data_IF_402984610635
#
_entry.id   IF_402984610635
#
_cell.length_a   1.000
_cell.length_b   1.000
_cell.length_c   1.000
_cell.angle_alpha   90.00
_cell.angle_beta   90.00
_cell.angle_gamma   90.00
#
_symmetry.space_group_name_H-M   'P 1'
#
loop_
_entity.id
_entity.type
_entity.pdbx_description
1 polymer ?
#
# COMPACT_ATOMS: atom_id res chain seq x y z
N UNK A 1 6.83 23.11 -7.78
CA UNK A 1 6.38 21.75 -6.98
C UNK A 1 5.22 21.55 -7.85
N UNK A 2 4.74 20.60 -8.56
CA UNK A 2 3.87 19.89 -9.72
C UNK A 2 2.58 18.68 -9.29
N UNK A 3 1.44 19.31 -9.52
CA UNK A 3 0.65 18.17 -9.76
C UNK A 3 0.75 17.01 -10.70
N UNK A 4 0.63 16.12 -10.73
CA UNK A 4 0.35 14.92 -11.18
C UNK A 4 -0.76 14.49 -11.96
N UNK A 5 -1.02 14.75 -13.50
CA UNK A 5 -1.93 13.73 -13.85
C UNK A 5 -1.94 12.35 -14.97
N UNK A 6 -2.62 11.36 -14.41
CA UNK A 6 -2.54 10.02 -15.20
C UNK A 6 -4.15 9.90 -15.71
N UNK A 7 -3.86 10.17 -17.12
CA UNK A 7 -5.27 9.53 -18.05
C UNK A 7 -5.71 9.02 -18.93
N UNK A 8 -5.79 7.81 -18.71
CA UNK A 8 -6.05 6.35 -19.33
C UNK A 8 -4.46 5.82 -19.80
N UNK A 9 -3.87 6.13 -18.60
CA UNK A 9 -2.74 5.42 -19.00
C UNK A 9 -2.70 3.54 -19.39
N UNK A 10 -1.54 3.37 -20.39
CA UNK A 10 -1.66 2.22 -20.36
C UNK A 10 -0.27 1.88 -21.16
N UNK A 11 -0.09 0.63 -20.56
CA UNK A 11 1.44 -0.36 -21.28
C UNK A 11 1.44 -1.28 -21.37
N UNK A 12 1.64 -2.38 -22.48
CA UNK A 12 1.46 -3.21 -23.64
C UNK A 12 2.80 -3.76 -23.80
N UNK A 13 3.35 -4.26 -23.41
CA UNK A 13 5.00 -5.45 -24.21
C UNK A 13 5.08 -5.78 -24.96
N UNK A 14 5.80 -5.75 -26.34
CA UNK A 14 5.38 -6.68 -27.53
C UNK A 14 4.52 -6.20 -28.01
N UNK A 15 4.95 -7.00 -29.47
CA UNK A 15 3.75 -6.81 -30.71
C UNK A 15 2.91 -8.52 -30.81
N UNK A 16 1.66 -7.79 -31.61
CA UNK A 16 0.75 -8.86 -32.29
C UNK A 16 0.67 -10.00 -31.05
N UNK A 17 0.42 -11.41 -31.53
CA UNK A 17 0.16 -12.25 -30.81
C UNK A 17 0.37 -12.52 -29.46
N UNK A 18 1.57 -11.88 -29.40
CA UNK A 18 2.80 -12.43 -28.13
C UNK A 18 2.69 -10.56 -27.23
N UNK A 19 1.60 -9.57 -27.56
CA UNK A 19 1.72 -8.85 -26.36
C UNK A 19 1.40 -9.26 -25.63
N UNK A 20 2.36 -8.23 -24.22
CA UNK A 20 1.28 -8.59 -22.58
C UNK A 20 0.92 -7.07 -22.66
N UNK A 21 -0.44 -6.64 -21.69
CA UNK A 21 -0.83 -5.98 -21.40
C UNK A 21 -0.62 -5.60 -19.55
N UNK A 22 0.47 -4.73 -19.20
CA UNK A 22 0.61 -4.83 -17.91
C UNK A 22 0.11 -3.45 -16.86
N UNK A 23 -0.34 -2.43 -18.18
CA UNK A 23 -1.12 -0.98 -17.53
C UNK A 23 -2.44 -0.94 -18.08
N UNK A 24 -3.49 -0.91 -17.86
CA UNK A 24 -4.84 -1.31 -18.28
C UNK A 24 -5.88 0.08 -18.28
N UNK A 25 -5.03 1.40 -18.03
CA UNK A 25 -5.93 2.90 -18.68
C UNK A 25 -6.19 2.89 -16.90
N UNK A 26 -5.10 3.54 -16.28
CA UNK A 26 -5.07 4.11 -15.27
C UNK A 26 -5.70 5.72 -15.27
N UNK A 27 -6.46 5.98 -14.51
CA UNK A 27 -6.62 7.33 -13.89
C UNK A 27 -6.88 7.98 -12.14
N UNK A 28 -5.40 8.86 -12.21
CA UNK A 28 -5.42 9.40 -10.91
C UNK A 28 -4.47 11.08 -10.97
N UNK A 29 -5.10 11.59 -10.38
CA UNK A 29 -4.78 12.80 -9.97
C UNK A 29 -4.04 12.90 -8.72
N UNK A 30 -2.99 13.60 -8.78
CA UNK A 30 -1.95 13.79 -7.49
C UNK A 30 -1.87 15.22 -7.14
N UNK A 31 -2.10 15.69 -6.09
CA UNK A 31 -2.08 17.18 -5.80
C UNK A 31 -1.33 17.21 -5.94
N UNK A 32 -0.80 19.24 -6.13
CA UNK A 32 0.43 19.52 -5.53
C UNK A 32 1.04 19.58 -4.59
N UNK A 33 2.01 18.78 -3.86
CA UNK A 33 2.66 18.51 -2.50
C UNK A 33 2.14 17.57 -1.95
N UNK A 34 0.98 16.75 -2.77
CA UNK A 34 0.74 15.32 -2.19
C UNK A 34 1.78 14.10 -1.98
N UNK A 35 2.10 13.63 -1.10
CA UNK A 35 2.61 12.10 -0.92
C UNK A 35 1.26 11.07 -1.01
N UNK A 36 1.11 10.47 -2.27
CA UNK A 36 0.65 9.44 -2.46
C UNK A 36 1.56 8.22 -2.62
N UNK A 37 1.12 7.10 -1.94
CA UNK A 37 1.67 5.58 -2.11
C UNK A 37 0.72 4.67 -3.11
N UNK A 38 1.36 3.79 -3.89
CA UNK A 38 1.16 2.99 -4.81
C UNK A 38 1.40 1.82 -4.21
N UNK A 39 0.29 0.92 -3.72
CA UNK A 39 0.43 -0.63 -3.12
C UNK A 39 -0.14 -1.59 -3.96
N UNK A 40 0.61 -2.59 -3.63
CA UNK A 40 -0.27 -3.68 -4.46
C UNK A 40 0.71 -5.20 -4.10
N UNK A 41 0.11 -6.17 -4.82
CA UNK A 41 1.18 -7.31 -5.04
C UNK A 41 2.50 -7.01 -6.09
N UNK A 42 3.76 -8.19 -5.65
CA UNK A 42 4.60 -8.33 -6.94
C UNK A 42 3.66 -8.61 -8.15
N UNK A 43 4.49 -7.72 -9.29
CA UNK A 43 4.07 -7.54 -10.72
C UNK A 43 3.07 -7.58 -11.23
N UNK A 44 2.25 -6.30 -10.14
CA UNK A 44 0.97 -5.94 -10.74
C UNK A 44 1.08 -4.27 -10.95
N UNK A 45 2.49 -3.94 -11.80
CA UNK A 45 2.69 -2.81 -12.52
C UNK A 45 2.90 -1.80 -11.74
N UNK A 46 3.16 -1.40 -10.40
CA UNK A 46 3.56 -0.17 -10.14
C UNK A 46 4.91 0.32 -10.67
N UNK A 47 5.99 -0.42 -10.81
CA UNK A 47 7.27 0.02 -10.85
C UNK A 47 7.51 -0.03 -11.94
N UNK A 48 6.21 -0.21 -13.02
CA UNK A 48 6.33 0.06 -14.12
C UNK A 48 5.53 1.26 -14.26
N UNK A 49 4.30 1.83 -13.85
CA UNK A 49 4.02 2.86 -13.65
C UNK A 49 5.21 3.95 -13.58
N UNK A 50 5.75 3.88 -12.10
CA UNK A 50 6.59 4.75 -11.69
C UNK A 50 7.27 4.94 -12.50
N UNK A 51 8.11 3.89 -13.63
CA UNK A 51 9.31 4.39 -14.49
C UNK A 51 8.53 4.82 -15.53
N UNK A 52 7.71 5.18 -16.21
CA UNK A 52 6.62 5.54 -16.83
C UNK A 52 6.67 7.04 -16.57
N UNK A 53 5.60 7.76 -15.86
CA UNK A 53 5.97 8.82 -15.11
C UNK A 53 7.45 9.18 -14.99
N UNK A 54 8.24 8.74 -14.30
CA UNK A 54 10.06 9.10 -14.63
C UNK A 54 10.33 9.16 -15.95
N UNK A 55 9.59 8.53 -17.22
CA UNK A 55 10.36 8.66 -18.37
C UNK A 55 11.13 7.63 -19.05
N UNK A 56 11.62 6.55 -17.93
CA UNK A 56 12.54 5.73 -18.27
C UNK A 56 11.57 4.09 -18.93
N UNK A 57 10.62 4.09 -18.65
CA UNK A 57 9.42 3.05 -20.01
C UNK A 57 8.76 4.49 -20.46
N UNK A 58 8.45 4.04 -21.98
CA UNK A 58 7.42 4.78 -22.85
C UNK A 58 6.02 3.93 -22.33
N UNK A 59 5.06 4.92 -22.14
CA UNK A 59 3.12 4.83 -22.15
C UNK A 59 3.15 3.99 -23.66
N UNK A 60 2.23 3.33 -23.86
CA UNK A 60 1.45 2.35 -25.14
C UNK A 60 0.45 3.51 -25.53
N UNK A 61 -0.20 4.41 -24.06
CA UNK A 61 -1.76 4.73 -24.88
C UNK A 61 -2.13 5.89 -23.79
N UNK A 62 -2.72 6.80 -23.95
CA UNK A 62 -2.80 7.72 -22.75
C UNK A 62 -2.13 9.05 -22.03
N UNK A 63 -1.81 9.83 -21.61
CA UNK A 63 -1.25 10.97 -20.95
C UNK A 63 -0.78 10.88 -19.47
N UNK A 64 0.90 11.34 -19.65
CA UNK A 64 1.03 11.45 -18.21
C UNK A 64 1.09 12.99 -18.18
N UNK A 65 0.87 14.11 -17.38
CA UNK A 65 0.82 15.46 -17.36
C UNK A 65 1.53 16.02 -15.56
N UNK A 66 2.86 16.85 -15.68
CA UNK A 66 3.46 17.04 -14.87
C UNK A 66 3.23 18.66 -14.28
N UNK A 67 2.73 18.98 -13.64
CA UNK A 67 2.08 20.52 -13.82
C UNK A 67 1.44 20.43 -14.54
N UNK A 68 1.74 21.94 -15.53
CA UNK A 68 1.05 21.87 -17.15
C UNK A 68 1.47 21.73 -18.32
N UNK A 69 2.22 20.50 -18.13
CA UNK A 69 2.77 19.97 -19.47
C UNK A 69 3.15 18.74 -19.87
N UNK A 70 2.57 17.94 -20.82
CA UNK A 70 2.37 16.60 -20.91
C UNK A 70 3.91 16.75 -21.36
N UNK A 71 4.32 14.77 -20.60
CA UNK A 71 5.36 14.70 -20.16
C UNK A 71 5.49 13.21 -21.10
N UNK A 72 4.61 12.97 -22.08
CA UNK A 72 4.52 11.28 -22.70
C UNK A 72 6.21 11.49 -23.01
N UNK A 73 6.67 12.78 -24.12
CA UNK A 73 7.53 12.71 -25.46
C UNK A 73 9.12 12.65 -24.74
N UNK A 74 8.97 13.43 -23.47
CA UNK A 74 9.96 14.22 -22.47
C UNK A 74 11.15 13.04 -22.14
N UNK A 75 12.28 13.37 -22.29
CA UNK A 75 13.28 12.27 -21.47
C UNK A 75 13.10 12.79 -20.44
N UNK A 76 13.79 11.91 -19.32
CA UNK A 76 13.98 11.88 -17.59
C UNK A 76 14.47 12.99 -17.27
N UNK A 77 15.54 13.44 -18.00
CA UNK A 77 16.49 14.77 -17.83
C UNK A 77 15.26 16.22 -17.39
N UNK A 78 14.04 16.07 -18.91
CA UNK A 78 13.39 17.16 -18.92
C UNK A 78 12.35 17.42 -18.46
N UNK A 79 11.77 16.31 -17.83
CA UNK A 79 10.89 15.75 -16.48
C UNK A 79 10.58 16.56 -15.19
N UNK A 80 11.65 17.26 -14.62
CA UNK A 80 12.03 17.94 -13.61
C UNK A 80 11.41 16.93 -12.07
N UNK A 81 12.04 16.02 -12.08
CA UNK A 81 11.67 14.91 -11.41
C UNK A 81 13.16 14.13 -10.87
N UNK A 82 12.96 13.88 -9.74
CA UNK A 82 14.06 13.05 -8.88
C UNK A 82 13.90 11.59 -8.35
N UNK A 83 14.10 10.77 -8.85
CA UNK A 83 14.32 9.32 -8.13
C UNK A 83 15.14 8.40 -7.47
N UNK A 84 14.24 8.35 -6.66
CA UNK A 84 15.30 6.75 -5.37
C UNK A 84 14.69 5.73 -5.63
N UNK A 85 15.96 4.82 -6.09
CA UNK A 85 16.29 3.29 -6.57
C UNK A 85 16.19 2.27 -5.35
N UNK A 86 15.20 1.08 -5.48
CA UNK A 86 15.66 -0.05 -4.57
C UNK A 86 17.19 -0.33 -4.19
N UNK A 87 18.00 -0.08 -5.44
CA UNK A 87 19.14 -0.53 -4.60
C UNK A 87 20.14 0.45 -4.42
N UNK A 88 19.13 2.24 -4.34
CA UNK A 88 19.86 3.20 -4.17
C UNK A 88 21.04 4.05 -5.06
N UNK A 89 21.23 3.14 -6.41
CA UNK A 89 22.40 3.56 -7.16
C UNK A 89 23.42 4.37 -6.75
N UNK A 90 24.16 4.25 -5.87
CA UNK A 90 24.98 4.59 -5.51
C UNK A 90 26.40 5.07 -5.93
N UNK A 91 27.31 5.28 -6.46
CA UNK A 91 28.87 5.74 -7.27
C UNK A 91 29.72 5.14 -5.88
N UNK A 92 29.99 3.54 -6.09
CA UNK A 92 30.80 2.93 -4.84
C UNK A 92 32.28 3.79 -5.11
N UNK A 93 32.65 4.59 -5.88
CA UNK A 93 34.28 4.83 -5.77
C UNK A 93 34.05 6.40 -5.33
N UNK A 94 32.65 7.09 -5.32
CA UNK A 94 32.63 8.37 -5.03
C UNK A 94 32.56 8.49 -3.58
N UNK A 95 32.63 9.66 -2.76
CA UNK A 95 32.05 9.91 -1.30
C UNK A 95 31.25 10.65 -1.20
N UNK A 96 30.37 10.65 -0.25
CA UNK A 96 29.03 11.03 0.38
C UNK A 96 28.65 12.09 -0.80
N UNK A 97 29.68 13.07 -0.24
CA UNK A 97 29.46 14.18 -0.86
C UNK A 97 29.55 14.36 -2.77
N UNK A 98 30.26 13.83 -2.67
CA UNK A 98 30.56 13.62 -4.48
C UNK A 98 29.57 12.79 -5.05
N UNK A 99 28.86 11.86 -4.39
CA UNK A 99 27.72 11.14 -4.95
C UNK A 99 26.66 12.34 -4.42
N UNK A 100 26.17 13.41 -3.64
CA UNK A 100 25.33 14.46 -3.65
C UNK A 100 25.71 15.84 -4.88
N UNK A 101 26.63 15.92 -5.03
CA UNK A 101 27.00 16.91 -5.28
C UNK A 101 26.99 16.45 -7.26
N UNK A 102 27.18 15.11 -7.90
CA UNK A 102 27.16 15.03 -9.21
C UNK A 102 26.76 15.53 -10.30
N UNK A 103 25.01 15.23 -9.81
CA UNK A 103 23.69 16.07 -10.87
C UNK A 103 24.08 17.33 -10.45
N UNK A 104 24.00 17.89 -9.53
CA UNK A 104 24.61 19.28 -9.92
C UNK A 104 25.54 20.00 -10.94
N UNK A 105 26.81 19.05 -10.43
CA UNK A 105 28.20 19.57 -11.28
C UNK A 105 27.46 19.27 -13.14
N UNK A 106 26.78 18.54 -13.65
CA UNK A 106 27.02 18.08 -14.94
C UNK A 106 25.33 19.26 -15.10
N UNK A 107 24.25 19.79 -14.45
CA UNK A 107 23.48 21.15 -14.41
C UNK A 107 24.32 22.19 -14.46
N UNK A 108 25.81 22.49 -14.59
CA UNK A 108 27.14 23.62 -14.50
C UNK A 108 26.70 24.27 -13.21
N UNK A 109 26.34 24.10 -12.38
CA UNK A 109 25.77 24.71 -10.91
C UNK A 109 27.36 25.25 -11.01
N UNK A 110 27.72 26.45 -10.00
CA UNK A 110 28.52 26.86 -9.67
C UNK A 110 29.13 26.11 -8.10
N UNK A 111 30.29 25.94 -7.56
CA UNK A 111 30.93 24.97 -6.69
C UNK A 111 30.39 25.39 -5.55
N UNK A 112 29.97 27.05 -5.18
CA UNK A 112 29.80 27.39 -3.96
C UNK A 112 27.96 27.23 -3.97
N UNK A 113 27.29 27.25 -4.97
CA UNK A 113 25.61 26.56 -5.30
C UNK A 113 25.25 24.67 -4.95
N UNK A 114 26.82 24.03 -5.34
CA UNK A 114 26.89 22.67 -5.22
C UNK A 114 26.89 22.55 -3.66
N UNK A 115 28.23 22.78 -2.87
CA UNK A 115 28.35 23.26 -1.62
C UNK A 115 26.89 23.58 -0.78
N UNK A 116 26.44 24.78 -0.68
CA UNK A 116 25.54 25.05 -0.17
C UNK A 116 24.08 23.94 -0.24
N UNK A 117 24.05 23.63 -1.38
CA UNK A 117 22.81 22.36 -1.32
C UNK A 117 23.32 21.36 -0.76
N UNK A 118 24.54 21.15 -0.87
CA UNK A 118 24.69 20.02 -0.36
C UNK A 118 24.98 19.79 1.31
N UNK A 119 25.75 20.46 1.18
CA UNK A 119 25.37 21.08 3.14
C UNK A 119 24.01 20.90 3.65
N UNK A 120 23.15 22.25 3.27
CA UNK A 120 21.62 21.99 3.92
C UNK A 120 21.35 20.24 3.41
N UNK A 121 21.80 19.54 2.48
CA UNK A 121 20.61 18.54 2.59
C UNK A 121 21.17 17.29 3.66
N UNK A 122 22.83 17.72 3.68
CA UNK A 122 23.62 17.09 4.79
C UNK A 122 22.59 17.16 5.95
N UNK A 123 22.90 18.33 6.40
CA UNK A 123 22.11 18.97 7.61
C UNK A 123 20.65 17.99 7.80
N UNK A 124 19.68 18.31 6.57
CA UNK A 124 18.34 17.21 7.02
C UNK A 124 18.31 15.73 7.23
N UNK A 125 19.38 15.36 6.51
CA UNK A 125 19.52 13.69 6.63
C UNK A 125 20.52 14.04 7.59
N UNK A 126 21.62 14.31 8.76
CA UNK A 126 22.07 13.76 9.48
C UNK A 126 23.09 13.13 9.03
N UNK A 127 23.92 13.90 7.42
CA UNK A 127 24.84 13.53 6.93
C UNK A 127 26.21 13.61 7.20
N UNK A 128 26.40 15.09 7.94
CA UNK A 128 27.47 16.23 7.86
C UNK A 128 28.51 15.75 8.33
N UNK A 129 28.70 14.44 8.98
CA UNK A 129 30.04 13.68 9.43
C UNK A 129 30.60 12.42 8.73
N UNK A 130 29.42 12.24 7.38
CA UNK A 130 29.59 11.26 6.59
C UNK A 130 30.31 11.62 4.98
N UNK A 131 30.13 12.43 4.99
CA UNK A 131 30.16 13.29 3.87
C UNK A 131 31.61 13.01 3.08
N UNK A 132 32.95 12.70 4.12
CA UNK A 132 33.77 12.45 3.20
C UNK A 132 34.30 10.71 2.94
N UNK A 133 32.95 9.89 3.48
CA UNK A 133 32.95 8.60 3.75
C UNK A 133 32.72 8.13 2.38
N UNK A 134 33.13 6.80 1.94
CA UNK A 134 32.38 5.92 0.48
C UNK A 134 31.33 5.08 0.84
N UNK A 135 30.28 4.84 -0.15
CA UNK A 135 29.42 3.82 0.05
C UNK A 135 29.75 2.64 0.89
N UNK A 136 30.65 2.31 1.21
CA UNK A 136 30.77 0.68 1.40
C UNK A 136 31.40 1.07 3.26
N UNK A 137 31.76 2.54 3.71
CA UNK A 137 31.38 2.72 4.97
C UNK A 137 30.46 3.12 5.70
N UNK A 138 29.21 2.99 5.22
CA UNK A 138 28.37 2.86 5.32
C UNK A 138 27.16 1.92 5.56
N UNK A 139 26.11 2.28 6.82
CA UNK A 139 25.29 1.34 6.77
C UNK A 139 24.41 1.01 5.96
N UNK A 140 22.66 0.50 5.99
CA UNK A 140 21.98 0.45 4.94
C UNK A 140 21.27 1.65 4.70
N UNK A 141 20.46 2.31 6.33
CA UNK A 141 19.94 3.36 6.17
C UNK A 141 21.17 5.18 5.60
N UNK A 142 22.13 4.92 6.16
CA UNK A 142 23.08 5.56 6.02
C UNK A 142 22.99 6.09 4.41
N UNK A 143 23.29 4.49 3.71
CA UNK A 143 23.20 4.39 1.80
C UNK A 143 21.62 5.18 1.64
N UNK A 144 20.72 4.63 2.34
CA UNK A 144 19.75 5.36 2.00
C UNK A 144 19.38 6.85 2.06
N UNK A 145 19.82 7.27 3.44
CA UNK A 145 19.79 8.75 3.38
C UNK A 145 20.75 9.47 2.29
N UNK A 146 21.85 8.89 1.81
CA UNK A 146 22.66 9.29 0.74
C UNK A 146 21.90 9.04 -0.38
N UNK A 147 21.17 8.45 -0.88
CA UNK A 147 20.00 8.37 -2.05
C UNK A 147 18.99 9.18 -2.03
N UNK A 148 18.52 10.01 -1.01
CA UNK A 148 17.84 10.73 -0.70
C UNK A 148 18.21 12.24 -0.84
N UNK A 149 19.89 12.38 -0.33
CA UNK A 149 20.31 13.81 -0.40
C UNK A 149 20.52 13.91 -1.97
N UNK A 150 20.93 13.09 -2.59
CA UNK A 150 21.33 12.85 -4.07
C UNK A 150 20.33 13.38 -5.19
N UNK A 151 18.91 12.99 -4.60
CA UNK A 151 17.58 13.49 -4.80
C UNK A 151 16.93 14.81 -4.57
N UNK A 152 17.19 15.20 -3.24
CA UNK A 152 17.45 16.58 -2.75
C UNK A 152 17.61 17.52 -2.86
N UNK A 153 18.83 17.43 -3.67
CA UNK A 153 19.96 18.39 -3.76
C UNK A 153 19.84 19.21 -5.11
N UNK A 154 18.68 18.76 -6.30
CA UNK A 154 17.89 18.80 -7.16
C UNK A 154 16.88 19.71 -7.07
N UNK A 155 16.19 20.04 -6.18
CA UNK A 155 15.24 20.63 -5.69
C UNK A 155 13.95 20.22 -7.26
N UNK A 156 13.73 18.95 -7.18
CA UNK A 156 12.58 18.59 -8.17
C UNK A 156 11.39 19.03 -8.06
N UNK A 157 10.53 19.12 -9.27
CA UNK A 157 9.21 19.41 -8.80
C UNK A 157 8.37 18.15 -8.17
N UNK A 158 9.14 17.37 -8.42
CA UNK A 158 8.11 15.72 -7.87
C UNK A 158 9.31 14.53 -7.62
N UNK A 159 9.14 14.21 -6.83
CA UNK A 159 10.04 12.95 -6.33
C UNK A 159 9.48 11.74 -6.28
N UNK A 160 10.08 10.64 -6.72
CA UNK A 160 9.74 9.04 -7.01
C UNK A 160 10.61 8.12 -6.54
N UNK A 161 9.80 7.90 -5.60
CA UNK A 161 10.43 6.46 -5.00
C UNK A 161 10.17 5.07 -5.36
N UNK A 162 11.15 4.65 -5.55
CA UNK A 162 10.99 2.63 -6.16
C UNK A 162 11.01 1.59 -4.85
N UNK A 163 10.55 1.36 -4.53
CA UNK A 163 10.63 0.30 -3.19
C UNK A 163 11.85 1.14 -2.02
N UNK A 164 11.81 1.79 -2.08
CA UNK A 164 13.05 2.66 -1.39
C UNK A 164 13.61 1.76 -0.05
N UNK A 165 12.41 1.41 0.97
CA UNK A 165 12.92 1.07 2.27
C UNK A 165 12.74 -0.85 2.24
N UNK A 166 12.69 -1.71 0.80
CA UNK A 166 12.70 -3.30 0.85
C UNK A 166 13.68 -4.22 1.18
N UNK A 167 14.99 -3.04 1.23
CA UNK A 167 16.32 -3.43 1.22
C UNK A 167 16.58 -3.54 3.22
N UNK A 168 16.13 -2.96 4.26
CA UNK A 168 16.25 -2.71 5.25
C UNK A 168 15.39 -3.87 6.50
N UNK A 169 16.47 -3.81 7.15
CA UNK A 169 15.86 -4.59 8.77
C UNK A 169 14.76 -4.13 8.95
N UNK A 170 13.82 -4.71 10.34
CA UNK A 170 12.72 -4.19 10.18
C UNK A 170 13.12 -3.26 11.32
N UNK A 171 13.75 -2.91 12.13
CA UNK A 171 13.89 -1.64 12.57
C UNK A 171 14.42 -0.41 12.36
N UNK A 172 15.40 -0.52 11.43
CA UNK A 172 15.69 0.61 10.56
C UNK A 172 14.60 1.02 9.97
N UNK A 173 13.92 0.34 9.05
CA UNK A 173 12.46 0.33 7.93
C UNK A 173 11.49 1.47 8.82
N UNK A 174 11.04 1.27 10.39
CA UNK A 174 10.28 2.15 11.02
C UNK A 174 11.37 3.69 11.45
N UNK A 175 12.16 3.53 11.87
CA UNK A 175 13.11 4.34 11.87
C UNK A 175 13.36 5.44 10.43
N UNK A 176 13.28 4.75 8.84
CA UNK A 176 13.64 5.49 8.00
C UNK A 176 12.22 6.18 7.47
N UNK A 177 11.13 5.49 7.65
CA UNK A 177 9.60 5.86 7.54
C UNK A 177 9.43 6.88 8.35
N UNK A 178 9.64 7.22 9.69
CA UNK A 178 9.59 8.36 10.25
C UNK A 178 10.37 9.41 9.98
N UNK A 179 11.22 9.20 9.09
CA UNK A 179 12.80 10.23 8.79
C UNK A 179 12.24 10.81 7.06
N UNK A 180 11.50 9.74 6.30
CA UNK A 180 10.45 10.25 5.42
C UNK A 180 9.28 11.07 5.14
N UNK A 181 8.57 11.01 6.44
CA UNK A 181 7.40 11.76 7.01
C UNK A 181 8.12 13.12 6.91
N UNK A 182 9.11 13.53 8.07
CA UNK A 182 9.35 14.49 8.40
C UNK A 182 9.84 15.32 7.12
N UNK A 183 10.64 14.43 6.46
CA UNK A 183 11.24 14.89 5.17
C UNK A 183 10.22 15.75 4.42
N UNK A 184 9.34 15.14 3.71
CA UNK A 184 8.05 15.41 3.38
C UNK A 184 7.44 16.67 3.57
N UNK A 185 6.98 16.78 4.90
CA UNK A 185 6.59 17.35 5.99
C UNK A 185 7.50 18.98 5.54
N UNK A 186 8.62 18.99 5.79
CA UNK A 186 9.74 19.76 5.37
C UNK A 186 9.72 20.78 4.07
N UNK A 187 9.30 19.53 3.24
CA UNK A 187 9.58 20.03 1.63
C UNK A 187 8.27 20.20 0.90
N UNK A 188 7.68 19.49 1.53
CA UNK A 188 6.08 19.50 0.44
C UNK A 188 6.17 19.13 -0.75
N UNK A 189 7.39 18.51 -1.41
CA UNK A 189 7.21 18.54 -2.79
C UNK A 189 6.50 16.84 -2.93
N UNK A 190 5.50 17.38 -4.40
CA UNK A 190 4.91 16.35 -4.64
C UNK A 190 5.38 15.04 -4.63
N UNK A 191 4.93 13.49 -4.32
CA UNK A 191 5.85 12.44 -4.30
C UNK A 191 5.11 11.13 -4.63
N UNK A 192 5.39 10.78 -5.34
CA UNK A 192 4.91 8.94 -5.48
C UNK A 192 5.71 8.22 -4.81
N UNK A 193 5.14 7.35 -3.97
CA UNK A 193 5.88 5.89 -3.56
C UNK A 193 5.28 4.48 -3.88
N UNK A 194 6.09 4.05 -4.23
CA UNK A 194 5.86 2.38 -4.25
C UNK A 194 6.65 1.78 -3.38
N UNK A 195 5.34 0.48 -2.92
CA UNK A 195 6.08 -0.13 -2.30
C UNK A 195 5.34 -1.39 -2.12
N UNK A 196 5.14 -2.65 -1.46
CA UNK A 196 4.39 -3.63 -1.18
C UNK A 196 3.77 -3.66 0.24
N UNK A 197 4.67 -3.29 1.24
CA UNK A 197 4.59 -2.89 2.64
C UNK A 197 3.18 -2.52 2.92
N UNK A 198 2.20 -2.65 3.57
CA UNK A 198 1.07 -2.15 3.87
C UNK A 198 1.15 -1.41 5.09
N UNK A 199 2.28 -1.31 5.71
CA UNK A 199 2.51 -0.52 6.57
C UNK A 199 2.85 0.58 6.52
N UNK A 200 3.95 0.51 5.38
CA UNK A 200 4.37 1.87 4.70
C UNK A 200 2.94 2.93 4.03
N UNK A 201 1.91 2.09 3.47
CA UNK A 201 1.29 2.48 2.50
C UNK A 201 -0.07 3.39 3.68
N UNK A 202 0.06 2.56 4.70
CA UNK A 202 -0.96 2.66 5.58
C UNK A 202 -0.31 4.29 6.10
N UNK A 203 1.02 4.36 6.52
CA UNK A 203 1.63 5.38 7.25
C UNK A 203 2.35 6.52 6.61
N UNK A 204 2.52 6.56 5.84
CA UNK A 204 3.43 7.37 4.90
C UNK A 204 2.45 8.08 4.04
N UNK A 205 1.45 7.39 3.38
CA UNK A 205 0.42 7.90 2.65
C UNK A 205 -0.60 9.23 2.69
N UNK A 206 -0.81 10.38 2.14
CA UNK A 206 -1.76 10.89 2.52
C UNK A 206 -2.87 10.52 1.69
N UNK A 207 -3.01 9.43 0.36
CA UNK A 207 -3.47 8.85 -0.02
C UNK A 207 -3.07 7.88 -0.75
N UNK A 208 -3.94 6.45 -1.21
CA UNK A 208 -3.30 5.54 -1.62
C UNK A 208 -3.79 5.18 -2.69
N UNK A 209 -3.15 5.08 -3.78
CA UNK A 209 -2.98 3.37 -5.41
C UNK A 209 -3.24 2.33 -5.00
N UNK A 210 -4.38 1.60 -4.41
CA UNK A 210 -4.28 0.21 -4.89
C UNK A 210 -4.27 -0.58 -6.18
N UNK A 211 -3.21 -1.08 -6.23
CA UNK A 211 -3.33 -1.42 -7.54
C UNK A 211 -3.13 -3.46 -7.82
N UNK A 212 -4.10 -3.57 -8.50
CA UNK A 212 -3.97 -5.33 -9.04
C UNK A 212 -3.90 -5.66 -10.51
N UNK A 213 -3.22 -6.35 -10.74
CA UNK A 213 -3.01 -6.75 -12.47
C UNK A 213 -3.18 -5.73 -13.34
N UNK A 214 -2.04 -4.65 -12.95
CA UNK A 214 -2.16 -3.72 -14.25
C UNK A 214 -3.94 -2.79 -13.96
N UNK A 215 -4.40 -2.96 -12.55
CA UNK A 215 -5.63 -1.82 -12.86
C UNK A 215 -5.21 -0.77 -11.39
N UNK A 216 -6.13 0.44 -11.15
CA UNK A 216 -6.06 0.76 -10.10
C UNK A 216 -7.37 0.44 -9.29
N UNK A 217 -7.52 -0.64 -8.60
CA UNK A 217 -9.37 -1.09 -7.71
C UNK A 217 -9.36 -0.16 -6.83
N UNK A 218 -8.27 0.87 -6.29
CA UNK A 218 -9.31 1.71 -5.38
C UNK A 218 -8.15 3.27 -4.88
N UNK A 219 -8.27 4.16 -4.84
CA UNK A 219 -7.44 5.21 -4.77
C UNK A 219 -8.28 6.20 -3.66
N UNK A 220 -7.50 6.53 -2.43
CA UNK A 220 -8.52 6.77 -1.11
C UNK A 220 -7.40 7.21 -0.16
N UNK A 221 -7.56 8.32 0.31
CA UNK A 221 -7.15 7.85 2.41
C UNK A 221 -6.75 6.43 2.96
N UNK A 222 -6.20 6.24 3.40
CA UNK A 222 -5.37 4.62 4.34
C UNK A 222 -6.70 4.37 5.01
N UNK A 223 -7.34 5.32 5.25
CA UNK A 223 -8.58 5.12 6.40
C UNK A 223 -9.72 4.92 5.63
N UNK A 224 -10.50 5.57 4.82
CA UNK A 224 -11.11 5.07 3.61
C UNK A 224 -10.57 3.92 2.95
N UNK A 225 -9.98 3.73 2.43
CA UNK A 225 -9.82 1.95 1.75
C UNK A 225 -9.48 0.90 2.94
N UNK A 226 -9.09 1.59 4.29
CA UNK A 226 -9.60 0.41 5.18
C UNK A 226 -10.89 0.27 5.56
N UNK A 227 -11.72 1.28 5.48
CA UNK A 227 -13.00 1.26 6.41
C UNK A 227 -14.15 0.65 5.47
N UNK A 228 -13.59 1.18 3.91
CA UNK A 228 -14.51 0.64 2.68
C UNK A 228 -13.77 0.45 1.59
N UNK A 229 -13.31 -0.64 1.55
CA UNK A 229 -12.78 -1.30 1.13
C UNK A 229 -13.84 -1.67 -0.86
N UNK A 230 -13.31 -1.42 -2.15
CA UNK A 230 -14.00 -1.01 -2.69
C UNK A 230 -14.10 -2.61 -3.88
N UNK A 231 -13.42 -3.31 -3.26
CA UNK A 231 -13.46 -5.08 -3.69
C UNK A 231 -12.72 -5.65 -2.54
N UNK A 232 -13.52 -6.88 -2.89
CA UNK A 232 -13.18 -8.24 -2.16
C UNK A 232 -11.20 -8.25 -1.82
N UNK A 233 -10.75 -7.68 -3.25
CA UNK A 233 -9.31 -8.16 -3.53
C UNK A 233 -8.43 -6.56 -2.51
N UNK A 234 -9.15 -5.32 -2.38
CA UNK A 234 -8.85 -4.67 -1.35
C UNK A 234 -8.80 -4.78 0.12
N UNK A 235 -10.23 -5.81 0.51
CA UNK A 235 -10.64 -6.11 1.48
C UNK A 235 -9.88 -6.86 2.24
N UNK A 236 -9.37 -8.01 1.04
CA UNK A 236 -8.24 -8.93 1.84
C UNK A 236 -6.87 -8.25 1.86
N UNK A 237 -6.37 -7.48 0.95
CA UNK A 237 -4.67 -7.22 0.37
C UNK A 237 -4.48 -6.64 1.64
N UNK A 238 -5.36 -5.34 2.11
CA UNK A 238 -5.40 -4.27 3.19
C UNK A 238 -5.79 -4.83 4.37
N UNK A 239 -5.03 -4.54 5.62
CA UNK A 239 -5.30 -4.93 6.84
C UNK A 239 -4.73 -6.36 7.11
N UNK A 240 -3.84 -6.55 8.38
CA UNK A 240 -3.00 -7.79 8.57
C UNK A 240 -3.92 -7.98 10.02
N UNK A 241 -4.29 -9.15 9.99
CA UNK A 241 -4.65 -9.84 9.04
C UNK A 241 -5.46 -9.62 8.24
N UNK A 242 -5.66 -10.32 7.03
CA UNK A 242 -6.68 -10.07 5.95
C UNK A 242 -8.48 -9.55 6.41
N UNK A 243 -9.42 -9.30 5.78
CA UNK A 243 -10.59 -8.93 5.76
C UNK A 243 -11.41 -10.88 5.87
N UNK A 244 -11.87 -11.56 7.04
CA UNK A 244 -12.64 -12.85 6.91
C UNK A 244 -13.94 -12.15 5.75
N UNK A 245 -13.98 -13.10 4.31
CA UNK A 245 -14.81 -12.98 3.68
C UNK A 245 -15.66 -14.53 3.50
N UNK A 246 -16.94 -14.64 3.76
CA UNK A 246 -17.42 -15.69 4.40
C UNK A 246 -18.23 -15.52 2.78
N UNK A 247 -18.43 -16.76 2.20
CA UNK A 247 -19.45 -16.60 1.14
C UNK A 247 -20.81 -17.48 1.40
N UNK A 248 -21.79 -17.31 0.98
CA UNK A 248 -23.48 -17.90 1.20
C UNK A 248 -24.30 -16.70 0.71
N UNK A 249 -25.62 -17.41 1.57
CA UNK A 249 -26.88 -16.79 0.92
C UNK A 249 -27.36 -15.79 2.37
N UNK A 250 -28.48 -15.09 1.83
CA UNK A 250 -29.03 -13.84 2.91
C UNK A 250 -30.25 -15.04 2.93
N UNK A 251 -30.81 -15.38 4.27
CA UNK A 251 -32.07 -16.03 4.38
C UNK A 251 -32.95 -14.88 4.15
N UNK A 252 -34.45 -15.90 3.99
CA UNK A 252 -35.41 -15.28 3.23
C UNK A 252 -36.28 -14.11 3.63
N UNK A 253 -35.65 -13.60 5.46
CA UNK A 253 -36.53 -12.87 6.20
C UNK A 253 -34.76 -11.76 6.50
N UNK A 254 -33.96 -11.95 5.70
CA UNK A 254 -32.94 -10.85 5.80
C UNK A 254 -32.53 -11.58 7.26
N UNK A 255 -32.40 -11.83 8.05
CA UNK A 255 -31.90 -12.05 9.54
C UNK A 255 -30.84 -12.60 9.51
N UNK A 256 -30.96 -13.74 8.89
CA UNK A 256 -29.62 -14.76 9.09
C UNK A 256 -29.09 -14.61 7.60
N UNK A 257 -27.91 -15.22 7.43
CA UNK A 257 -26.72 -15.53 6.56
C UNK A 257 -26.35 -16.94 6.50
N UNK A 258 -26.76 -17.32 5.77
CA UNK A 258 -26.56 -18.97 5.55
C UNK A 258 -24.96 -19.67 4.87
N UNK A 259 -24.38 -19.79 5.85
CA UNK A 259 -22.73 -20.02 5.08
C UNK A 259 -22.98 -21.49 4.82
N UNK A 260 -21.90 -21.83 3.76
CA UNK A 260 -21.96 -23.70 3.99
C UNK A 260 -20.91 -23.97 2.94
N UNK A 261 -19.52 -25.45 3.29
CA UNK A 261 -18.66 -25.18 2.42
C UNK A 261 -18.67 -26.90 2.44
N UNK A 262 -18.99 -27.57 1.11
CA UNK A 262 -19.12 -29.20 1.42
C UNK A 262 -20.54 -29.61 2.19
N UNK A 263 -20.24 -30.38 2.95
CA UNK A 263 -21.35 -30.98 3.85
C UNK A 263 -21.75 -30.18 5.04
N UNK A 264 -20.69 -29.29 5.63
CA UNK A 264 -21.02 -28.07 6.62
C UNK A 264 -21.43 -26.83 6.42
N UNK A 265 -22.65 -26.58 6.83
CA UNK A 265 -23.38 -25.66 6.71
C UNK A 265 -23.68 -24.94 8.23
N UNK A 266 -23.51 -23.86 8.44
CA UNK A 266 -23.98 -22.56 9.57
C UNK A 266 -24.66 -21.54 9.39
N UNK A 267 -25.34 -20.95 10.45
CA UNK A 267 -26.57 -19.65 9.95
C UNK A 267 -25.48 -18.89 10.89
N UNK A 268 -25.11 -17.53 10.32
CA UNK A 268 -24.68 -16.37 10.92
C UNK A 268 -25.97 -15.12 11.40
N UNK A 269 -26.75 -15.34 12.34
CA UNK A 269 -27.61 -14.31 12.95
C UNK A 269 -26.87 -12.35 12.47
N UNK A 270 -27.63 -11.74 11.27
CA UNK A 270 -27.22 -10.71 10.92
C UNK A 270 -27.48 -9.97 12.71
N UNK A 271 -26.77 -8.62 12.60
CA UNK A 271 -26.90 -7.61 13.86
C UNK A 271 -28.07 -6.87 13.10
N UNK A 272 -28.02 -6.24 11.67
CA UNK A 272 -29.43 -5.87 11.35
C UNK A 272 -29.56 -6.63 10.00
N UNK A 273 -31.05 -6.64 9.94
CA UNK A 273 -31.69 -7.72 8.42
C UNK A 273 -31.42 -7.01 7.13
N UNK A 274 -30.68 -7.57 6.30
CA UNK A 274 -30.60 -7.17 5.26
C UNK A 274 -30.89 -7.40 3.89
N UNK A 275 -32.63 -6.53 4.40
CA UNK A 275 -33.67 -7.03 3.73
C UNK A 275 -33.59 -6.94 1.99
N UNK A 276 -32.86 -5.94 1.65
CA UNK A 276 -32.50 -5.79 0.27
C UNK A 276 -32.20 -6.99 -0.39
N UNK A 277 -31.46 -7.60 0.05
CA UNK A 277 -30.62 -8.86 -0.17
C UNK A 277 -31.38 -10.55 -0.01
N UNK A 278 -32.50 -10.54 0.29
CA UNK A 278 -33.14 -11.62 0.94
C UNK A 278 -32.84 -12.90 -0.61
N UNK A 279 -32.92 -13.93 0.36
CA UNK A 279 -32.54 -14.86 -0.41
C UNK A 279 -31.50 -14.77 -1.73
N UNK A 280 -30.46 -13.71 -1.87
CA UNK A 280 -29.58 -13.64 -2.60
C UNK A 280 -27.94 -14.15 -2.11
N UNK A 281 -27.27 -14.30 -3.33
CA UNK A 281 -26.05 -14.97 -3.17
C UNK A 281 -24.60 -13.41 -2.63
N UNK A 282 -24.34 -13.85 -1.57
CA UNK A 282 -23.44 -12.41 -1.10
C UNK A 282 -22.33 -13.11 -0.68
N UNK A 283 -21.26 -12.18 -0.55
CA UNK A 283 -20.08 -12.51 0.35
C UNK A 283 -20.46 -11.30 1.61
N UNK A 284 -20.04 -12.12 2.82
CA UNK A 284 -20.15 -11.31 4.02
C UNK A 284 -18.36 -11.04 4.35
N UNK A 285 -18.04 -9.56 4.69
CA UNK A 285 -16.64 -9.45 4.92
C UNK A 285 -16.79 -8.87 6.41
N UNK A 286 -16.25 -9.13 7.72
CA UNK A 286 -15.80 -8.73 8.94
C UNK A 286 -14.39 -8.80 9.17
N UNK A 287 -13.67 -7.51 9.35
CA UNK A 287 -12.87 -7.44 9.81
C UNK A 287 -12.10 -8.45 11.25
N UNK A 288 -10.95 -9.20 11.26
CA UNK A 288 -10.08 -10.15 12.60
C UNK A 288 -10.87 -9.12 13.97
N UNK A 289 -10.59 -7.73 13.87
CA UNK A 289 -10.10 -7.16 15.41
C UNK A 289 -11.99 -6.31 15.20
N UNK A 290 -13.25 -7.14 14.73
CA UNK A 290 -14.36 -6.45 15.16
C UNK A 290 -14.96 -8.07 15.13
N UNK A 291 -14.64 -9.09 15.15
CA UNK A 291 -15.46 -10.17 15.77
C UNK A 291 -14.68 -10.24 17.32
N UNK A 292 -15.70 -10.49 18.18
CA UNK A 292 -15.52 -10.39 19.42
C UNK A 292 -16.15 -11.65 20.01
N UNK A 293 -14.84 -12.21 20.47
CA UNK A 293 -14.96 -13.91 21.26
C UNK A 293 -16.38 -13.66 22.15
N UNK A 294 -17.29 -14.64 22.27
CA UNK A 294 -17.81 -14.81 23.19
C UNK A 294 -18.31 -15.93 24.11
N UNK A 295 -17.69 -16.10 25.20
CA UNK A 295 -16.91 -17.33 26.05
C UNK A 295 -18.05 -17.71 26.99
N UNK A 296 -18.84 -16.63 27.70
CA UNK A 296 -19.67 -16.63 28.44
C UNK A 296 -21.52 -17.50 28.43
N UNK A 297 -21.43 -17.97 27.28
CA UNK A 297 -22.79 -18.20 26.85
C UNK A 297 -23.88 -17.20 26.63
N UNK A 298 -23.49 -16.27 26.29
CA UNK A 298 -24.70 -15.31 25.96
C UNK A 298 -24.82 -15.38 24.49
N UNK A 299 -25.97 -14.65 24.09
CA UNK A 299 -26.26 -15.01 22.82
C UNK A 299 -25.19 -14.68 21.64
N UNK A 300 -24.58 -15.37 21.16
CA UNK A 300 -23.80 -15.42 19.82
C UNK A 300 -24.46 -15.18 18.37
N UNK A 301 -23.75 -14.37 17.54
CA UNK A 301 -24.39 -14.43 16.77
C UNK A 301 -24.11 -15.89 15.30
N UNK A 302 -22.73 -15.96 15.21
CA UNK A 302 -21.90 -17.37 14.71
C UNK A 302 -21.21 -18.12 16.15
N UNK A 303 -21.61 -19.67 15.44
CA UNK A 303 -20.42 -20.66 15.93
C UNK A 303 -19.16 -20.60 15.37
N UNK A 304 -18.28 -21.44 16.18
CA UNK A 304 -17.03 -21.13 15.68
C UNK A 304 -16.33 -22.22 16.19
N UNK A 305 -15.22 -23.16 15.75
CA UNK A 305 -15.00 -24.21 15.58
C UNK A 305 -13.42 -23.61 15.74
N UNK A 306 -12.73 -23.93 17.01
CA UNK A 306 -11.51 -23.24 17.12
C UNK A 306 -10.12 -24.49 16.59
N UNK A 307 -9.37 -24.00 15.39
CA UNK A 307 -8.56 -24.79 14.71
C UNK A 307 -7.14 -24.79 15.29
N UNK A 308 -6.85 -23.43 15.58
CA UNK A 308 -5.59 -22.64 15.86
C UNK A 308 -5.37 -21.40 16.81
N UNK A 309 -4.49 -21.18 17.68
CA UNK A 309 -4.56 -19.92 18.35
C UNK A 309 -2.97 -19.39 18.06
N UNK A 310 -2.74 -18.42 17.78
CA UNK A 310 -1.38 -17.59 17.91
C UNK A 310 -1.20 -16.97 18.17
N UNK A 311 -0.16 -16.71 19.79
CA UNK A 311 0.12 -16.12 20.55
C UNK A 311 1.26 -15.16 20.12
N UNK A 312 0.88 -13.99 20.07
CA UNK A 312 1.64 -12.61 19.08
C UNK A 312 2.05 -11.59 20.63
N UNK A 313 2.26 -12.19 21.70
CA UNK A 313 2.36 -11.60 22.92
C UNK A 313 1.45 -10.65 23.25
N UNK A 314 1.03 -9.04 22.75
CA UNK A 314 -0.22 -8.51 23.22
C UNK A 314 -1.29 -8.84 22.70
N UNK A 315 -1.32 -9.53 21.51
CA UNK A 315 -2.74 -10.24 20.99
C UNK A 315 -3.06 -11.63 20.78
N UNK A 316 -3.93 -12.01 20.76
CA UNK A 316 -3.97 -13.82 19.70
C UNK A 316 -4.70 -13.68 18.40
N UNK A 317 -4.12 -14.53 17.31
CA UNK A 317 -5.34 -14.83 16.40
C UNK A 317 -5.72 -16.22 16.76
N UNK A 318 -6.68 -16.00 16.39
CA UNK A 318 -7.55 -17.38 16.62
C UNK A 318 -7.93 -17.44 15.43
N UNK A 319 -7.27 -18.73 14.57
CA UNK A 319 -8.24 -19.54 13.45
C UNK A 319 -9.18 -20.43 13.77
N UNK A 320 -10.52 -20.25 13.08
CA UNK A 320 -11.40 -20.60 13.72
C UNK A 320 -12.24 -21.46 11.93
N UNK A 321 -13.40 -22.26 12.22
CA UNK A 321 -14.45 -22.34 11.19
C UNK A 321 -15.57 -21.90 11.61
N UNK A 322 -16.47 -21.69 10.59
CA UNK A 322 -18.09 -21.38 10.52
C UNK A 322 -18.67 -21.88 9.15
N UNK A 323 -19.62 -22.63 9.17
CA UNK A 323 -20.07 -23.18 7.90
C UNK A 323 -19.05 -24.13 7.39
N UNK A 324 -18.18 -24.84 7.82
CA UNK A 324 -16.58 -25.19 6.89
C UNK A 324 -15.71 -24.04 6.20
N UNK A 325 -16.24 -22.97 6.42
CA UNK A 325 -15.10 -21.68 5.57
C UNK A 325 -14.56 -21.04 6.65
N UNK A 326 -13.13 -20.90 6.45
CA UNK A 326 -12.19 -20.45 7.70
C UNK A 326 -12.15 -18.85 7.83
N UNK A 327 -11.55 -18.41 9.02
CA UNK A 327 -12.00 -17.01 9.60
C UNK A 327 -11.04 -17.13 10.77
N UNK A 328 -10.56 -15.93 10.79
CA UNK A 328 -9.57 -15.07 11.59
C UNK A 328 -10.32 -14.05 13.06
N UNK A 329 -9.92 -14.49 14.35
CA UNK A 329 -10.33 -13.35 15.41
C UNK A 329 -9.25 -12.86 15.83
N UNK A 330 -9.22 -11.32 15.97
CA UNK A 330 -7.93 -10.86 16.45
C UNK A 330 -8.56 -10.58 17.67
N UNK A 331 -7.72 -11.09 19.05
CA UNK A 331 -8.16 -10.82 20.87
C UNK A 331 -7.25 -10.40 21.26
N UNK A 332 -7.63 -9.70 21.99
CA UNK A 332 -6.19 -9.44 23.96
C UNK A 332 -5.84 -10.53 23.66
N UNK A 333 -4.50 -10.75 24.05
CA UNK A 333 -3.50 -11.64 25.01
C UNK A 333 -4.40 -12.84 26.37
N UNK A 334 -5.48 -12.10 26.74
CA UNK A 334 -6.04 -12.03 27.98
C UNK A 334 -6.87 -13.03 27.47
N UNK A 335 -7.57 -12.90 26.35
CA UNK A 335 -9.00 -14.07 26.06
C UNK A 335 -8.40 -15.59 26.39
N UNK A 336 -9.12 -16.23 26.97
CA UNK A 336 -9.22 -17.43 27.57
C UNK A 336 -9.38 -18.33 26.45
N UNK A 337 -9.18 -18.90 25.06
CA UNK A 337 -9.22 -19.83 24.04
C UNK A 337 -8.09 -20.41 23.64
N UNK A 338 -8.82 -21.86 23.77
CA UNK A 338 -8.17 -22.77 23.37
C UNK A 338 -8.14 -23.68 21.79
N UNK A 339 -7.27 -24.51 21.13
CA UNK A 339 -7.43 -24.71 20.39
C UNK A 339 -8.13 -26.41 20.18
N UNK A 340 -9.34 -26.73 19.22
CA UNK A 340 -10.45 -27.67 19.68
C UNK A 340 -11.68 -27.39 20.53
N UNK A 341 -11.79 -25.74 21.07
CA UNK A 341 -12.58 -25.58 20.93
C UNK A 341 -13.94 -24.44 20.67
N UNK A 342 -15.22 -24.58 20.53
CA UNK A 342 -15.89 -24.31 20.37
C UNK A 342 -16.69 -23.09 21.07
N UNK A 343 -16.68 -21.78 21.00
CA UNK A 343 -16.96 -20.29 21.03
C UNK A 343 -18.00 -19.62 19.85
N UNK A 344 -18.86 -18.74 20.97
CA UNK A 344 -19.36 -17.82 20.40
C UNK A 344 -18.69 -16.82 19.41
N UNK A 345 -18.88 -15.83 18.90
CA UNK A 345 -18.30 -14.70 18.56
C UNK A 345 -19.39 -13.91 17.45
N UNK A 346 -19.77 -12.46 17.68
CA UNK A 346 -20.39 -11.27 17.76
C UNK A 346 -19.69 -9.95 16.72
N UNK A 347 -20.22 -9.03 16.15
CA UNK A 347 -19.60 -8.60 15.37
C UNK A 347 -20.97 -6.83 15.46
N UNK A 348 -20.31 -5.68 15.44
CA UNK A 348 -21.87 -4.90 14.92
C UNK A 348 -21.97 -4.60 13.69
N UNK A 349 -23.02 -4.23 13.35
CA UNK A 349 -23.81 -3.60 12.43
C UNK A 349 -23.19 -2.67 11.45
N UNK A 350 -22.36 -1.74 11.94
CA UNK A 350 -21.37 -1.04 10.88
C UNK A 350 -19.94 -1.79 10.45
N UNK A 351 -19.69 -2.96 11.02
CA UNK A 351 -18.85 -4.16 10.79
C UNK A 351 -18.61 -4.87 9.14
N UNK A 352 -20.22 -4.49 9.00
CA UNK A 352 -20.56 -5.82 8.12
C UNK A 352 -19.95 -4.89 6.28
N UNK A 353 -19.53 -5.44 5.73
CA UNK A 353 -19.46 -5.58 4.17
C UNK A 353 -19.78 -6.40 3.56
N UNK A 354 -20.73 -5.60 2.63
CA UNK A 354 -21.44 -6.86 1.84
C UNK A 354 -20.44 -6.61 0.61
N UNK A 355 -20.25 -7.51 -0.44
CA UNK A 355 -19.91 -7.96 -1.72
C UNK A 355 -20.84 -8.36 -2.54
N UNK A 356 -20.85 -8.57 -3.78
CA UNK A 356 -21.24 -9.11 -5.07
C UNK A 356 -20.01 -10.62 -5.23
N UNK A 357 -20.57 -11.80 -5.39
CA UNK A 357 -20.29 -12.37 -5.82
C UNK A 357 -19.66 -12.79 -7.06
N UNK A 358 -20.07 -11.91 -8.15
CA UNK A 358 -19.96 -12.24 -9.40
C UNK A 358 -19.11 -11.20 -9.64
N UNK A 359 -18.97 -9.61 -9.19
CA UNK A 359 -18.24 -8.75 -9.67
C UNK A 359 -17.19 -8.48 -8.42
N UNK A 360 -16.94 -8.64 -7.55
CA UNK A 360 -16.29 -9.06 -6.20
C UNK A 360 -16.47 -7.57 -5.75
N UNK A 361 -17.44 -6.50 -6.24
CA UNK A 361 -17.36 -4.93 -6.02
C UNK A 361 -18.18 -5.16 -4.69
N UNK A 362 -18.16 -4.06 -3.36
CA UNK A 362 -19.02 -3.69 -2.60
C UNK A 362 -20.41 -3.03 -3.06
N UNK A 363 -21.54 -3.68 -2.46
CA UNK A 363 -22.71 -3.20 -2.89
C UNK A 363 -23.70 -2.60 -1.13
N UNK A 364 -22.98 -1.94 -0.14
CA UNK A 364 -23.10 -1.10 0.34
C UNK A 364 -22.41 -0.05 0.72
#
# INVERSE_FOLDING_TARGET
>A
MAAIHLKQVRKTYGNGPKAVDVIHGIDAEIADGEFIVMVGPSGCGKSTLLRMVAGLEEISSGQIVIGQRVVNDLEPKERDIAMVFQNYALYPHMTVYQNMAYGLKIQGLSKAEIDERVQRAATILELGALLERTPRQLSGGQRQRVAMGRAIVRKPAVFLFDEPLSNLDAKLRVQMRLEIQKLHASLRTTSLYVTHDQVEAMTLGQRMIVMNRGVAEQIGTPAEVYARPATTFVASFIGSPPMNLLQGRVGADGSGFEVSKGSEADTIRLPQPASAAAGQERILGVRPEHLLPILDGSAAQLSLEVELVEALGAELLVHARCGGQALVLRCPANVPVSTGQHIGASFGATDVHWFDVQSTRRID
#
